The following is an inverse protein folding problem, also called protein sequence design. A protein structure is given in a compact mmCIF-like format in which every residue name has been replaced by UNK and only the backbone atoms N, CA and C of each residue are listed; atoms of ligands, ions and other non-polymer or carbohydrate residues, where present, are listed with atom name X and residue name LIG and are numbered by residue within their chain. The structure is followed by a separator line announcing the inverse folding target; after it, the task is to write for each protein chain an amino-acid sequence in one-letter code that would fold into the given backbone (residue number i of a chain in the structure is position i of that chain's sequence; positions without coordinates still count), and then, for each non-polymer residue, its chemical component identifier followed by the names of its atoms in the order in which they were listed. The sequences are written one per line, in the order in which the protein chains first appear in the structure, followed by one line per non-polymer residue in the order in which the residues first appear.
data_IF_423522305815
#
_entry.id   IF_423522305815
#
_cell.length_a   1.000
_cell.length_b   1.000
_cell.length_c   1.000
_cell.angle_alpha   90.00
_cell.angle_beta   90.00
_cell.angle_gamma   90.00
#
_symmetry.space_group_name_H-M   'P 1'
#
loop_
_entity.id
_entity.type
_entity.pdbx_description
1 polymer ?
#
# COMPACT_ATOMS: atom_id res chain seq x y z
N UNK A 1 23.99 -4.67 12.42
CA UNK A 1 23.91 -4.23 11.44
C UNK A 1 22.09 -2.92 11.28
N UNK A 2 21.71 -2.47 10.75
CA UNK A 2 20.53 -1.75 10.99
C UNK A 2 19.89 -2.16 9.80
N UNK A 3 18.27 -2.78 9.94
CA UNK A 3 17.89 -3.50 8.84
C UNK A 3 17.49 -2.67 8.17
N UNK A 4 17.35 -2.89 6.54
CA UNK A 4 17.24 -1.98 5.57
C UNK A 4 15.36 -1.33 5.68
N UNK A 5 15.09 0.03 5.69
CA UNK A 5 13.52 0.06 5.42
C UNK A 5 13.15 -0.52 3.88
N UNK A 6 12.25 -1.12 3.93
CA UNK A 6 11.29 -1.39 2.58
C UNK A 6 9.93 -0.34 2.17
N UNK A 7 9.70 -0.14 1.21
CA UNK A 7 8.27 0.53 1.12
C UNK A 7 7.77 -0.07 -0.28
N UNK A 8 6.76 -0.49 -0.46
CA UNK A 8 6.05 -1.08 -1.74
C UNK A 8 5.38 -0.11 -2.08
N UNK A 9 5.47 0.37 -3.15
CA UNK A 9 4.62 1.03 -4.10
C UNK A 9 4.26 0.18 -5.19
N UNK A 10 2.91 0.66 -4.69
CA UNK A 10 1.30 0.27 -6.00
C UNK A 10 0.63 0.99 -6.36
N UNK A 11 0.89 1.35 -8.03
CA UNK A 11 -0.44 2.29 -8.65
C UNK A 11 -1.85 1.41 -8.69
N UNK A 12 -2.80 1.87 -8.76
CA UNK A 12 -4.21 1.53 -8.41
C UNK A 12 -5.22 2.30 -9.23
N UNK A 13 -5.32 1.89 -10.41
CA UNK A 13 -6.78 2.75 -11.22
C UNK A 13 -8.19 1.71 -11.41
N UNK A 14 -8.68 1.93 -10.52
CA UNK A 14 -10.25 1.04 -10.60
C UNK A 14 -10.15 -0.35 -10.04
N UNK A 15 -9.46 -0.48 -8.94
CA UNK A 15 -8.94 -2.12 -8.04
C UNK A 15 -10.10 -1.94 -6.99
N UNK A 16 -10.77 -1.37 -6.68
CA UNK A 16 -12.02 -1.57 -5.43
C UNK A 16 -12.31 -3.20 -6.00
N UNK A 17 -12.24 -4.20 -6.46
CA UNK A 17 -13.04 -4.98 -5.24
C UNK A 17 -11.55 -6.24 -5.38
N UNK A 18 -10.38 -5.76 -5.64
CA UNK A 18 -8.91 -6.68 -5.26
C UNK A 18 -8.00 -5.88 -3.89
N UNK A 19 -8.19 -4.69 -3.99
CA UNK A 19 -7.20 -3.91 -3.56
C UNK A 19 -7.14 -3.84 -2.28
N UNK A 20 -8.66 -4.74 -1.21
CA UNK A 20 -7.91 -5.06 0.10
C UNK A 20 -7.30 -6.60 0.04
N UNK A 21 -7.59 -7.61 -0.40
CA UNK A 21 -6.88 -8.91 -1.02
C UNK A 21 -5.55 -8.55 -1.11
N UNK A 22 -5.08 -7.38 -1.87
CA UNK A 22 -3.85 -7.10 -2.56
C UNK A 22 -3.01 -6.45 -0.90
N UNK A 23 -3.57 -5.56 -0.25
CA UNK A 23 -3.47 -4.59 0.23
C UNK A 23 -2.65 -6.22 2.30
N UNK A 24 -3.65 -6.82 1.91
CA UNK A 24 -3.49 -8.19 2.96
C UNK A 24 -2.64 -8.68 3.10
N UNK A 25 -2.15 -9.24 1.52
CA UNK A 25 -1.57 -9.89 1.10
C UNK A 25 0.05 -8.98 1.12
N UNK A 26 0.25 -8.20 0.43
CA UNK A 26 1.32 -7.39 1.46
C UNK A 26 2.09 -6.97 2.27
N UNK A 27 1.05 -6.31 3.49
CA UNK A 27 1.34 -6.22 4.73
C UNK A 27 1.51 -7.71 5.66
N UNK A 28 0.90 -8.90 4.86
CA UNK A 28 1.39 -10.49 5.77
C UNK A 28 2.99 -10.50 5.23
N UNK A 29 3.61 -9.80 3.79
CA UNK A 29 4.51 -10.10 3.59
C UNK A 29 5.59 -9.22 4.18
N UNK A 30 5.33 -8.04 4.33
CA UNK A 30 6.14 -7.12 5.45
C UNK A 30 6.17 -7.77 6.85
N UNK A 31 4.84 -7.77 7.35
CA UNK A 31 5.10 -8.70 8.57
C UNK A 31 6.33 -9.66 8.53
N UNK A 32 6.23 -11.42 7.76
CA UNK A 32 6.95 -12.27 7.48
C UNK A 32 8.52 -11.52 7.65
N UNK A 33 8.75 -10.22 6.54
CA UNK A 33 10.01 -10.03 6.92
C UNK A 33 10.74 -9.45 7.93
N UNK A 34 9.95 -8.56 8.62
CA UNK A 34 10.53 -8.15 9.44
C UNK A 34 10.45 -8.78 10.67
N UNK A 35 9.37 -10.05 10.56
CA UNK A 35 9.83 -11.37 11.66
C UNK A 35 11.33 -12.04 11.32
N UNK A 36 11.42 -12.17 10.52
CA UNK A 36 12.70 -12.72 9.92
C UNK A 36 13.99 -11.84 9.47
N UNK A 37 13.51 -10.52 10.27
CA UNK A 37 15.01 -9.59 10.59
C UNK A 37 15.33 -8.95 9.77
N UNK A 38 14.80 -8.93 7.98
CA UNK A 38 14.88 -8.55 6.98
C UNK A 38 14.83 -7.14 6.36
N UNK A 39 13.94 -6.67 6.89
CA UNK A 39 13.76 -5.44 6.77
C UNK A 39 12.99 -4.74 8.50
N UNK A 40 13.33 -3.47 8.61
CA UNK A 40 13.30 -2.50 9.34
C UNK A 40 11.28 -2.84 9.71
N UNK A 41 11.00 -2.50 11.36
CA UNK A 41 9.45 -2.62 11.69
C UNK A 41 8.55 -1.50 11.10
N UNK A 42 9.58 -0.34 10.67
CA UNK A 42 8.56 0.93 9.86
C UNK A 42 8.61 0.96 8.44
N UNK A 43 8.72 -0.64 8.00
CA UNK A 43 8.74 -0.52 6.65
C UNK A 43 6.97 -0.38 6.61
N UNK A 44 6.52 -0.06 5.10
CA UNK A 44 4.97 0.14 4.31
C UNK A 44 4.65 -0.37 3.73
N UNK A 45 3.76 0.10 2.64
CA UNK A 45 3.36 -0.09 1.27
C UNK A 45 2.59 1.44 1.42
N UNK A 46 2.68 1.64 -0.43
CA UNK A 46 2.15 3.10 -0.54
C UNK A 46 1.45 2.54 -1.79
N UNK A 47 0.16 2.82 -1.84
CA UNK A 47 -1.08 2.60 -2.38
C UNK A 47 -1.10 3.79 -3.31
N UNK A 48 -0.66 4.13 -4.95
CA UNK A 48 -1.06 5.17 -5.23
C UNK A 48 -2.20 5.41 -6.20
N UNK A 49 -3.06 5.98 -5.86
CA UNK A 49 -4.83 6.09 -6.82
C UNK A 49 -4.09 7.18 -7.84
N UNK A 50 -4.49 6.39 -9.30
CA UNK A 50 -4.17 6.85 -10.30
C UNK A 50 -5.26 7.45 -11.38
N UNK A 51 -5.80 8.55 -10.57
CA UNK A 51 -7.52 8.54 -11.29
C UNK A 51 -8.08 7.67 -11.10
N UNK A 52 -8.66 6.95 -10.85
CA UNK A 52 -9.91 6.18 -10.68
C UNK A 52 -10.89 6.80 -10.32
N UNK A 53 -11.82 5.93 -11.12
CA UNK A 53 -13.26 6.83 -11.26
C UNK A 53 -14.34 6.08 -10.29
N UNK A 54 -13.66 4.82 -9.58
CA UNK A 54 -14.68 4.14 -8.53
C UNK A 54 -14.25 4.37 -6.90
N UNK A 55 -14.65 3.21 -6.33
CA UNK A 55 -14.33 3.55 -4.54
C UNK A 55 -12.83 3.20 -4.03
N UNK A 56 -11.91 3.07 -5.07
CA UNK A 56 -10.32 2.77 -5.11
C UNK A 56 -10.13 3.42 -3.92
N UNK A 57 -9.77 5.27 -4.01
CA UNK A 57 -9.55 5.98 -3.22
C UNK A 57 -9.81 6.10 -1.67
N UNK A 58 -11.11 5.68 -1.57
CA UNK A 58 -12.04 5.46 -0.27
C UNK A 58 -11.62 4.15 0.27
N UNK A 59 -11.44 3.07 -0.09
CA UNK A 59 -10.66 2.09 0.08
C UNK A 59 -9.41 2.30 0.65
N UNK A 60 -8.27 2.92 -0.17
CA UNK A 60 -7.31 3.27 0.22
C UNK A 60 -7.43 4.20 1.87
N UNK A 61 -7.83 5.04 1.92
CA UNK A 61 -8.11 6.10 2.89
C UNK A 61 -8.55 4.46 4.18
N UNK A 62 -9.70 3.82 3.94
CA UNK A 62 -9.84 2.96 5.19
C UNK A 62 -9.14 1.98 5.33
N UNK A 63 -8.24 1.28 4.78
CA UNK A 63 -7.18 0.20 5.09
C UNK A 63 -5.91 1.37 5.97
N UNK A 64 -5.80 2.31 5.17
CA UNK A 64 -4.86 3.37 6.23
C UNK A 64 -5.38 3.87 7.64
N UNK A 65 -6.34 4.03 7.96
CA UNK A 65 -7.07 4.29 8.90
C UNK A 65 -7.04 2.98 9.90
N UNK A 66 -7.47 1.46 8.89
CA UNK A 66 -7.28 0.57 9.67
C UNK A 66 -5.57 0.17 10.16
N UNK A 67 -4.68 0.10 9.57
CA UNK A 67 -3.34 0.04 9.73
C UNK A 67 -2.29 1.48 9.23
N UNK A 68 -2.07 1.82 10.21
CA UNK A 68 -1.01 2.72 9.35
C UNK A 68 0.16 2.45 8.42
N UNK A 69 0.40 1.45 8.56
CA UNK A 69 1.26 1.12 7.69
C UNK A 69 0.99 0.98 6.12
N UNK A 70 -0.42 0.88 6.02
CA UNK A 70 -0.88 1.50 4.60
C UNK A 70 -0.29 2.87 4.24
N UNK A 71 0.19 3.40 3.35
CA UNK A 71 0.13 5.16 3.17
C UNK A 71 -0.62 5.13 1.44
N UNK A 72 -1.49 6.35 1.55
CA UNK A 72 -2.34 6.45 0.57
C UNK A 72 -1.92 8.03 -0.66
N UNK A 73 -1.65 7.86 -1.40
CA UNK A 73 -0.83 9.18 -2.41
C UNK A 73 -2.39 9.13 -3.66
N UNK A 74 -2.81 10.43 -3.25
CA UNK A 74 -3.96 10.42 -4.83
C UNK A 74 -3.40 11.35 -5.51
N UNK A 75 -3.45 10.92 -7.05
CA UNK A 75 -2.80 11.78 -8.21
C UNK A 75 -4.14 12.67 -8.80
N UNK A 76 -3.73 13.69 -8.88
CA UNK A 76 -4.69 14.88 -9.47
C UNK A 76 -5.58 14.15 -10.82
N UNK A 77 -4.54 13.59 -11.29
CA UNK A 77 -5.38 13.51 -12.83
C UNK A 77 -4.60 11.91 -13.21
N UNK A 78 -4.81 10.75 -14.01
CA UNK A 78 -4.39 9.62 -14.13
C UNK A 78 -3.25 10.54 -14.93
N UNK A 79 -1.93 9.92 -14.79
CA UNK A 79 -1.16 10.19 -15.55
C UNK A 79 -0.37 8.82 -16.26
N UNK A 80 -1.19 7.40 -16.25
CA UNK A 80 -0.88 6.93 -17.08
C UNK A 80 -0.27 7.05 -18.53
N UNK A 81 1.11 6.51 -19.06
CA UNK A 81 1.15 6.89 -19.86
C UNK A 81 0.61 5.43 -21.04
#
# INVERSE_FOLDING_TARGET
MKSPRLTIVVPCFNEELVLKETAETLMRLIDRLVEEGKIAEDSCILLVNDGSCDDTWSLIRQLHEKDGRVKGLNLSINTGQ
#
